data_IF_200947620289
#
_entry.id   IF_200947620289
#
_cell.length_a   1.000
_cell.length_b   1.000
_cell.length_c   1.000
_cell.angle_alpha   90.00
_cell.angle_beta   90.00
_cell.angle_gamma   90.00
#
_symmetry.space_group_name_H-M   'P 1'
#
loop_
_entity.id
_entity.type
_entity.pdbx_description
1 polymer ?
#
# COMPACT_ATOMS: atom_id res chain seq x y z
N UNK A 1 24.39 2.79 3.70
CA UNK A 1 23.68 2.07 2.87
C UNK A 1 22.39 1.84 3.34
N UNK A 2 21.45 2.81 3.23
CA UNK A 2 20.22 2.71 3.77
C UNK A 2 19.62 1.80 4.12
N UNK A 3 19.38 1.42 5.22
CA UNK A 3 18.92 0.19 5.87
C UNK A 3 17.17 0.04 5.11
N UNK A 4 17.00 -0.99 4.89
CA UNK A 4 15.82 -1.52 4.31
C UNK A 4 14.64 -1.57 5.45
N UNK A 5 13.39 -0.66 4.99
CA UNK A 5 12.57 -0.71 6.16
C UNK A 5 11.19 0.05 5.43
N UNK A 6 10.10 -1.13 5.25
CA UNK A 6 9.30 -0.86 4.25
C UNK A 6 7.93 -0.88 5.50
N UNK A 7 6.72 -0.20 4.88
CA UNK A 7 5.41 -0.21 5.60
C UNK A 7 4.53 -0.50 4.68
N UNK A 8 3.85 -1.55 4.77
CA UNK A 8 2.37 -1.94 3.90
C UNK A 8 1.22 -1.42 4.51
N UNK A 9 0.77 -0.54 3.79
CA UNK A 9 -0.87 0.38 4.10
C UNK A 9 -1.91 -0.35 3.22
N UNK A 10 -2.48 -1.21 4.56
CA UNK A 10 -4.15 -1.92 3.93
C UNK A 10 -5.40 -1.41 4.66
N UNK A 11 -6.43 -1.28 4.34
CA UNK A 11 -7.65 -1.20 4.83
C UNK A 11 -7.68 -1.83 6.05
N UNK A 12 -7.86 -2.75 6.08
CA UNK A 12 -7.88 -4.11 7.13
C UNK A 12 -7.42 -5.38 6.67
N UNK A 13 -7.28 -5.83 7.66
CA UNK A 13 -6.76 -7.62 7.92
C UNK A 13 -7.39 -8.63 8.44
N UNK A 14 -8.43 -8.36 7.46
CA UNK A 14 -9.91 -9.44 7.84
C UNK A 14 -8.94 -10.85 6.59
N UNK A 15 -10.42 -11.68 6.21
CA UNK A 15 -10.25 -12.39 5.33
C UNK A 15 -10.04 -12.19 4.07
N UNK A 16 -9.36 -12.12 2.80
CA UNK A 16 -9.14 -12.33 1.80
C UNK A 16 -7.91 -12.18 1.21
N UNK A 17 -7.35 -12.22 -0.10
CA UNK A 17 -6.05 -12.72 -0.85
C UNK A 17 -5.18 -11.13 -0.47
N UNK A 18 -5.65 -10.10 -0.69
CA UNK A 18 -4.86 -9.17 -0.62
C UNK A 18 -4.10 -8.87 0.84
N UNK A 19 -5.07 -9.13 1.85
CA UNK A 19 -4.70 -9.05 3.39
C UNK A 19 -3.99 -10.46 3.78
N UNK A 20 -4.06 -11.82 3.10
CA UNK A 20 -3.18 -12.78 3.45
C UNK A 20 -1.85 -12.72 2.89
N UNK A 21 -1.73 -11.72 1.80
CA UNK A 21 -0.36 -12.11 0.78
C UNK A 21 -0.29 -10.55 1.42
N UNK A 22 -0.44 -9.90 2.64
CA UNK A 22 -0.03 -8.41 3.13
C UNK A 22 0.94 -9.31 3.97
N UNK A 23 0.11 -9.94 4.78
CA UNK A 23 0.93 -10.85 6.08
C UNK A 23 1.77 -11.85 5.76
N UNK A 24 1.42 -12.94 4.50
CA UNK A 24 2.92 -13.61 3.96
C UNK A 24 4.16 -12.94 3.79
N UNK A 25 4.13 -11.48 3.33
CA UNK A 25 5.13 -10.38 2.73
C UNK A 25 5.92 -9.79 4.05
N UNK A 26 5.31 -9.71 4.85
CA UNK A 26 5.22 -9.56 6.55
C UNK A 26 6.45 -10.39 7.34
N UNK A 27 5.58 -11.68 7.21
CA UNK A 27 6.34 -12.76 7.38
C UNK A 27 7.94 -13.12 6.59
N UNK A 28 7.77 -13.53 5.84
CA UNK A 28 8.93 -13.65 4.74
C UNK A 28 10.18 -12.92 4.97
N UNK A 29 9.22 -10.96 5.55
CA UNK A 29 10.86 -10.07 5.39
C UNK A 29 11.16 -10.49 6.95
N UNK A 30 10.44 -11.00 7.58
CA UNK A 30 10.79 -11.55 8.90
C UNK A 30 11.43 -12.52 9.40
N UNK A 31 11.78 -13.54 8.67
CA UNK A 31 11.91 -14.67 8.28
C UNK A 31 13.97 -14.09 7.94
N UNK A 32 13.74 -12.85 6.95
CA UNK A 32 14.69 -12.26 6.74
C UNK A 32 15.53 -11.25 7.83
N UNK A 33 15.12 -11.35 8.57
CA UNK A 33 15.31 -10.49 9.55
C UNK A 33 15.69 -8.98 9.46
N UNK A 34 14.39 -8.90 8.35
CA UNK A 34 14.25 -7.28 8.24
C UNK A 34 13.19 -6.93 8.63
N UNK A 35 13.55 -5.29 9.33
CA UNK A 35 12.42 -4.76 10.12
C UNK A 35 11.13 -4.43 9.10
N UNK A 36 9.94 -4.35 9.18
CA UNK A 36 8.83 -4.12 8.43
C UNK A 36 7.54 -3.68 9.21
N UNK A 37 7.01 -3.14 8.53
CA UNK A 37 5.98 -2.20 9.30
C UNK A 37 4.32 -2.50 8.26
N UNK A 38 3.16 -2.79 9.14
CA UNK A 38 1.84 -3.07 8.41
C UNK A 38 1.15 -1.70 9.58
N UNK A 39 0.34 -0.89 8.70
CA UNK A 39 -0.76 0.26 8.63
C UNK A 39 -1.90 -0.49 8.44
N UNK A 40 -3.18 -0.82 9.28
CA UNK A 40 -4.32 -1.33 9.16
C UNK A 40 -5.46 -0.82 9.98
N UNK A 41 -6.56 -0.78 9.78
CA UNK A 41 -7.30 -0.97 10.82
C UNK A 41 -7.64 -1.96 12.01
N UNK A 42 -6.82 -2.96 11.80
CA UNK A 42 -7.10 -4.36 12.51
C UNK A 42 -7.70 -5.57 11.78
N UNK A 43 -8.09 -6.69 12.01
CA UNK A 43 -8.81 -7.59 11.52
C UNK A 43 -8.16 -8.75 12.14
N UNK A 44 -8.78 -10.03 12.02
CA UNK A 44 -8.38 -11.62 12.58
C UNK A 44 -6.97 -11.81 11.78
N UNK A 45 -6.21 -11.39 11.09
CA UNK A 45 -5.24 -11.73 10.76
C UNK A 45 -4.36 -11.56 11.24
N UNK A 46 -4.30 -10.36 12.44
CA UNK A 46 -3.14 -9.28 12.74
C UNK A 46 -2.78 -10.30 13.92
N UNK A 47 -3.48 -11.29 14.64
CA UNK A 47 -2.72 -12.27 14.92
C UNK A 47 -1.35 -13.53 14.33
N UNK A 48 -1.41 -13.12 13.29
CA UNK A 48 -1.03 -13.97 12.47
C UNK A 48 0.84 -13.87 12.15
N UNK A 49 0.45 -12.29 12.10
CA UNK A 49 2.27 -10.93 12.06
C UNK A 49 3.63 -11.69 12.83
N UNK A 50 4.19 -12.28 12.11
CA UNK A 50 5.63 -12.31 13.14
C UNK A 50 6.06 -11.18 14.00
N UNK A 51 5.63 -11.05 15.08
CA UNK A 51 5.90 -9.85 15.76
C UNK A 51 7.17 -9.82 16.15
N UNK A 52 8.06 -10.60 15.72
CA UNK A 52 9.55 -10.48 15.93
C UNK A 52 10.60 -9.33 15.03
N UNK A 53 10.00 -8.99 14.32
CA UNK A 53 10.38 -8.08 12.91
C UNK A 53 9.47 -7.11 12.39
N UNK A 54 7.98 -7.70 12.41
CA UNK A 54 6.98 -6.83 12.17
C UNK A 54 6.16 -6.13 13.36
N UNK A 55 6.32 -4.74 13.16
CA UNK A 55 5.06 -4.12 13.81
C UNK A 55 3.72 -3.59 13.31
N UNK A 56 2.50 -3.76 14.07
CA UNK A 56 1.44 -3.47 13.53
C UNK A 56 1.03 -2.30 14.04
N UNK A 57 0.42 -1.11 13.45
CA UNK A 57 0.14 0.34 13.56
C UNK A 57 -1.20 0.00 13.36
N UNK A 58 -2.17 0.12 14.68
CA UNK A 58 -3.53 0.54 14.10
C UNK A 58 -4.30 1.66 14.06
N UNK A 59 -4.85 2.02 12.67
CA UNK A 59 -5.64 3.48 12.30
C UNK A 59 -6.43 3.29 11.38
N UNK A 60 -7.00 3.80 11.20
CA UNK A 60 -8.35 3.85 10.33
C UNK A 60 -8.51 4.36 9.34
N UNK A 61 -7.71 3.47 8.43
CA UNK A 61 -7.43 3.62 7.10
C UNK A 61 -8.15 3.28 6.16
N UNK A 62 -9.68 2.25 6.79
CA UNK A 62 -10.69 2.20 5.84
C UNK A 62 -11.56 2.89 6.10
N UNK A 63 -11.14 4.08 6.49
CA UNK A 63 -12.44 5.11 6.63
C UNK A 63 -13.00 5.46 5.08
N UNK A 64 -14.12 5.69 4.91
CA UNK A 64 -14.82 6.19 4.00
C UNK A 64 -14.93 7.50 3.75
N UNK A 65 -14.68 8.42 5.70
CA UNK A 65 -15.08 9.80 5.23
C UNK A 65 -13.78 10.61 5.17
N UNK A 66 -13.88 11.26 3.54
CA UNK A 66 -12.38 11.97 3.21
C UNK A 66 -12.12 13.50 4.22
N UNK A 67 -13.34 13.94 5.01
CA UNK A 67 -12.86 15.02 5.89
C UNK A 67 -11.92 14.32 6.86
N UNK A 68 -11.46 13.34 6.88
CA UNK A 68 -10.27 12.39 8.06
C UNK A 68 -9.05 12.10 7.42
N UNK A 69 -9.32 11.98 6.15
CA UNK A 69 -8.09 11.64 5.55
C UNK A 69 -6.90 12.46 5.90
N UNK A 70 -6.72 14.05 5.75
CA UNK A 70 -5.62 14.87 5.85
C UNK A 70 -5.07 14.11 7.21
N UNK A 71 -6.02 14.28 8.61
CA UNK A 71 -5.84 13.53 10.02
C UNK A 71 -5.15 12.49 10.07
N UNK A 72 -5.70 11.53 9.01
CA UNK A 72 -5.11 10.10 9.06
C UNK A 72 -3.61 10.19 8.32
N UNK A 73 -3.81 10.95 7.42
CA UNK A 73 -2.57 11.18 6.90
C UNK A 73 -1.23 11.91 7.43
N UNK A 74 -1.55 12.54 8.44
CA UNK A 74 -0.51 13.17 9.41
C UNK A 74 0.11 12.19 10.14
N UNK A 75 -1.13 11.02 10.53
CA UNK A 75 -0.84 10.06 11.81
C UNK A 75 0.37 9.00 11.01
N UNK A 76 0.08 8.76 9.84
CA UNK A 76 1.15 7.86 9.10
C UNK A 76 2.23 8.68 8.75
N UNK A 77 2.80 10.18 8.28
CA UNK A 77 3.51 10.68 8.08
C UNK A 77 4.63 10.61 9.18
N UNK A 78 4.42 10.62 10.56
CA UNK A 78 4.61 10.96 11.88
C UNK A 78 4.89 9.60 12.28
N UNK A 79 4.40 8.51 12.09
CA UNK A 79 4.77 6.96 12.49
C UNK A 79 5.91 6.74 11.09
N UNK A 80 5.70 6.92 10.02
CA UNK A 80 6.70 6.71 8.73
C UNK A 80 8.50 7.69 8.86
N UNK A 81 7.85 8.71 9.82
CA UNK A 81 8.96 9.57 10.78
C UNK A 81 10.07 8.74 11.59
N UNK A 82 9.14 8.75 12.37
CA UNK A 82 9.50 7.81 13.71
C UNK A 82 10.11 6.85 13.77
N UNK A 83 10.09 5.82 12.57
CA UNK A 83 10.25 4.61 12.26
C UNK A 83 11.41 4.57 11.34
N UNK A 84 12.06 5.52 11.12
CA UNK A 84 12.74 5.90 9.63
C UNK A 84 12.31 5.09 8.35
N UNK A 85 11.25 4.89 8.06
CA UNK A 85 10.01 4.19 7.39
C UNK A 85 10.98 5.06 6.14
N UNK A 86 12.06 4.29 4.71
CA UNK A 86 11.68 4.46 3.47
C UNK A 86 11.18 3.91 2.01
N UNK A 87 10.31 2.80 2.57
CA UNK A 87 9.54 2.30 1.19
C UNK A 87 8.15 2.12 1.90
N UNK A 88 7.20 2.73 0.94
CA UNK A 88 5.75 2.91 1.19
C UNK A 88 4.92 2.05 0.17
N UNK A 89 4.17 0.74 0.34
CA UNK A 89 3.67 -0.26 0.20
C UNK A 89 1.97 0.21 -0.01
N UNK A 90 1.58 0.50 -0.78
CA UNK A 90 0.39 1.10 -0.51
C UNK A 90 -0.96 0.09 -1.44
N UNK A 91 -1.79 -1.12 -0.82
CA UNK A 91 -2.39 -2.31 -1.11
C UNK A 91 -4.16 -2.20 -1.46
N UNK A 92 -4.67 -0.86 -1.44
CA UNK A 92 -5.57 -0.30 -1.94
C UNK A 92 -5.82 0.97 -1.86
N UNK A 93 -6.69 1.86 -2.81
CA UNK A 93 -7.11 2.76 -2.53
C UNK A 93 -7.24 3.92 -1.66
N UNK A 94 -7.75 3.76 -0.49
CA UNK A 94 -8.01 4.73 0.64
C UNK A 94 -6.41 5.08 0.89
N UNK A 95 -5.80 4.17 1.49
CA UNK A 95 -4.20 4.28 1.75
C UNK A 95 -3.42 4.96 0.85
N UNK A 96 -3.94 4.72 -0.46
CA UNK A 96 -3.17 5.52 -2.00
C UNK A 96 -3.50 6.84 -1.60
N UNK A 97 -4.50 7.31 -1.38
CA UNK A 97 -5.08 8.50 -1.76
C UNK A 97 -4.73 9.33 -0.36
N UNK A 98 -5.11 8.28 1.07
CA UNK A 98 -4.08 9.28 2.53
C UNK A 98 -2.43 9.44 2.12
N UNK A 99 -2.10 8.74 1.89
CA UNK A 99 -0.16 8.75 1.58
C UNK A 99 0.19 9.40 0.16
N UNK A 100 -0.91 9.80 -0.75
CA UNK A 100 -0.85 11.08 -1.67
C UNK A 100 -0.80 12.38 -1.13
N UNK A 101 -1.07 12.38 0.09
CA UNK A 101 -1.31 13.58 0.54
C UNK A 101 -0.01 14.30 1.26
N UNK A 102 0.72 13.14 1.90
CA UNK A 102 1.77 13.55 2.33
C UNK A 102 3.38 13.39 2.00
N UNK A 103 3.42 12.56 0.55
CA UNK A 103 4.32 12.26 -0.26
C UNK A 103 5.05 13.54 -0.57
N UNK A 104 6.09 13.73 -0.11
CA UNK A 104 7.34 14.89 -1.14
C UNK A 104 8.34 14.33 -0.85
N UNK A 105 9.01 13.50 -2.42
CA UNK A 105 9.96 13.14 -3.06
C UNK A 105 11.18 12.40 -2.15
N UNK A 106 11.14 11.95 -0.80
CA UNK A 106 12.11 11.12 -0.32
C UNK A 106 11.65 9.95 -0.17
N UNK A 107 10.53 9.39 -0.03
CA UNK A 107 10.07 8.20 0.18
C UNK A 107 9.99 7.46 -1.15
N UNK A 108 10.41 6.25 -1.32
CA UNK A 108 9.97 5.40 -2.57
C UNK A 108 8.56 4.88 -1.89
N UNK A 109 7.26 4.98 -2.94
CA UNK A 109 6.27 4.46 -2.90
C UNK A 109 5.96 3.05 -4.38
N UNK A 110 5.23 1.94 -3.34
CA UNK A 110 5.00 1.00 -4.37
C UNK A 110 3.29 1.27 -4.01
N UNK A 111 2.58 0.58 -4.69
CA UNK A 111 1.63 0.27 -4.83
C UNK A 111 1.12 -1.50 -5.29
N UNK A 112 0.20 -2.34 -5.09
CA UNK A 112 -0.32 -3.77 -5.46
C UNK A 112 -1.70 -3.33 -6.55
N UNK A 113 -2.00 -3.67 -7.74
CA UNK A 113 -2.70 -3.78 -8.52
C UNK A 113 -3.84 -5.22 -8.55
N UNK A 114 -4.37 -4.94 -7.73
CA UNK A 114 -5.16 -7.03 -7.65
C UNK A 114 -6.56 -6.97 -8.63
N UNK A 115 -6.81 -5.97 -8.93
CA UNK A 115 -7.72 -5.69 -10.30
C UNK A 115 -7.61 -4.61 -11.09
N UNK A 116 -8.80 -4.37 -11.95
CA UNK A 116 -8.78 -2.95 -12.60
C UNK A 116 -10.04 -2.33 -12.09
N UNK A 117 -9.53 -1.59 -11.45
CA UNK A 117 -11.01 -0.66 -10.58
C UNK A 117 -11.70 0.07 -12.01
N UNK A 118 -12.87 -0.21 -11.89
CA UNK A 118 -13.76 0.27 -12.51
C UNK A 118 -14.50 1.55 -12.01
N UNK A 119 -15.02 2.25 -12.80
CA UNK A 119 -15.66 3.58 -12.93
C UNK A 119 -15.25 4.75 -13.61
N UNK A 120 -16.44 5.07 -15.10
CA UNK A 120 -15.76 5.70 -15.77
C UNK A 120 -16.20 7.30 -15.75
N UNK A 121 -16.76 7.66 -14.39
CA UNK A 121 -17.50 8.89 -13.73
C UNK A 121 -15.70 9.33 -13.38
N UNK A 122 -15.61 11.01 -13.74
CA UNK A 122 -14.62 11.47 -13.06
C UNK A 122 -13.68 11.35 -12.28
N UNK A 123 -14.90 11.97 -11.01
CA UNK A 123 -14.14 11.88 -9.77
C UNK A 123 -13.73 10.31 -9.01
N UNK A 124 -14.26 9.43 -9.85
CA UNK A 124 -14.19 7.76 -9.62
C UNK A 124 -12.85 7.37 -10.72
N UNK A 125 -12.77 8.19 -11.34
CA UNK A 125 -11.24 7.84 -12.17
C UNK A 125 -10.22 8.43 -11.39
N UNK A 126 -10.56 9.98 -10.92
CA UNK A 126 -9.42 10.46 -10.07
C UNK A 126 -9.03 9.82 -9.04
N UNK A 127 -9.81 9.55 -7.97
CA UNK A 127 -9.82 8.50 -6.88
C UNK A 127 -9.41 7.40 -7.16
N UNK A 128 -9.33 6.41 -8.31
CA UNK A 128 -8.80 5.25 -8.59
C UNK A 128 -7.09 5.34 -9.03
N UNK A 129 -6.78 7.01 -9.99
CA UNK A 129 -5.51 7.08 -10.13
C UNK A 129 -4.50 7.09 -8.86
N UNK A 130 -4.97 7.38 -7.72
CA UNK A 130 -3.70 7.49 -6.94
C UNK A 130 -3.07 6.11 -6.85
N UNK A 131 -3.34 4.74 -7.03
CA UNK A 131 -2.85 3.95 -6.88
C UNK A 131 -1.57 4.12 -8.27
N UNK A 132 -1.92 4.86 -9.24
CA UNK A 132 -1.02 4.76 -10.15
C UNK A 132 0.24 5.80 -10.21
N UNK A 133 0.04 6.78 -9.52
CA UNK A 133 0.25 7.79 -8.69
C UNK A 133 1.79 7.77 -7.75
N UNK A 134 2.16 6.57 -7.85
CA UNK A 134 3.50 5.77 -7.05
C UNK A 134 4.77 5.66 -7.76
N UNK A 135 5.89 5.83 -7.32
CA UNK A 135 7.18 5.03 -8.00
C UNK A 135 7.22 4.01 -8.48
N UNK A 136 6.66 2.97 -8.05
CA UNK A 136 6.74 1.43 -8.94
C UNK A 136 5.31 0.91 -8.54
N UNK A 137 4.94 -0.01 -9.55
CA UNK A 137 3.60 -0.35 -9.53
C UNK A 137 3.86 -2.36 -9.44
N UNK A 138 3.35 -3.11 -8.85
CA UNK A 138 2.70 -4.06 -8.65
C UNK A 138 1.68 -4.74 -9.73
N UNK A 139 1.52 -5.42 -10.84
CA UNK A 139 0.27 -5.93 -11.44
C UNK A 139 0.66 -7.30 -11.03
N UNK A 140 -0.47 -7.66 -10.54
CA UNK A 140 -0.98 -9.37 -10.36
C UNK A 140 -0.48 -10.48 -11.37
N UNK A 141 -1.13 -10.10 -12.92
CA UNK A 141 -0.81 -10.44 -13.88
C UNK A 141 -0.78 -9.36 -15.24
N UNK A 142 0.08 -10.33 -16.23
CA UNK A 142 0.01 -9.61 -17.83
C UNK A 142 -1.53 -8.75 -18.13
N UNK A 143 -2.45 -9.60 -17.55
CA UNK A 143 -3.94 -8.50 -18.01
C UNK A 143 -4.19 -7.52 -17.29
N UNK A 144 -3.76 -7.66 -15.71
CA UNK A 144 -4.19 -6.27 -15.41
C UNK A 144 -2.76 -5.19 -15.42
N UNK A 145 -1.63 -5.53 -15.74
CA UNK A 145 -0.91 -5.06 -16.28
C UNK A 145 -0.94 -3.84 -17.73
N UNK A 146 -1.72 -4.56 -18.72
CA UNK A 146 -2.02 -3.99 -20.03
C UNK A 146 -3.01 -3.26 -19.81
N UNK A 147 -4.02 -3.47 -19.02
CA UNK A 147 -5.66 -2.75 -18.67
C UNK A 147 -5.17 -1.38 -17.81
N UNK A 148 -3.77 -1.25 -17.24
CA UNK A 148 -3.68 -0.54 -15.99
C UNK A 148 -3.00 1.04 -16.78
N UNK A 149 -2.34 0.08 -18.00
CA UNK A 149 -1.65 0.98 -19.23
C UNK A 149 -2.08 1.82 -20.04
N UNK A 150 -2.94 1.07 -20.43
CA UNK A 150 -4.26 1.37 -21.31
C UNK A 150 -5.10 2.79 -20.21
N UNK A 151 -5.68 2.36 -19.09
CA UNK A 151 -6.58 3.23 -18.35
C UNK A 151 -5.49 4.90 -17.93
N UNK A 152 -4.65 4.66 -17.27
CA UNK A 152 -3.94 5.66 -16.69
C UNK A 152 -2.76 6.00 -17.67
N UNK A 153 -2.54 5.73 -18.61
CA UNK A 153 -1.56 6.25 -19.74
C UNK A 153 -0.30 5.74 -18.91
N UNK A 154 0.37 4.27 -18.51
CA UNK A 154 1.49 4.38 -17.72
C UNK A 154 2.85 3.90 -18.28
N UNK A 155 3.99 4.13 -18.11
CA UNK A 155 5.11 3.46 -18.69
C UNK A 155 5.33 2.23 -18.55
N UNK A 156 4.86 1.29 -19.28
CA UNK A 156 5.42 -0.23 -18.43
C UNK A 156 6.68 -0.39 -18.23
N UNK A 157 7.86 0.26 -18.02
CA UNK A 157 8.82 0.30 -17.18
C UNK A 157 8.98 0.20 -15.38
N UNK A 158 7.58 1.08 -15.16
CA UNK A 158 7.17 1.62 -13.96
C UNK A 158 6.60 0.40 -13.35
N UNK A 159 6.18 -0.93 -14.19
CA UNK A 159 4.95 -2.00 -13.96
C UNK A 159 5.52 -3.33 -13.92
N UNK A 160 5.83 -3.88 -12.62
CA UNK A 160 6.73 -5.25 -12.38
C UNK A 160 5.63 -6.54 -12.40
N UNK A 161 5.57 -7.49 -13.05
CA UNK A 161 4.06 -8.69 -12.88
C UNK A 161 4.74 -9.31 -11.81
N UNK A 162 3.94 -9.45 -10.80
CA UNK A 162 4.03 -10.66 -10.12
C UNK A 162 3.02 -11.45 -9.71
N UNK A 163 3.08 -12.54 -10.69
CA UNK A 163 1.91 -13.45 -10.74
C UNK A 163 1.38 -13.96 -9.25
N UNK A 164 0.18 -14.11 -8.84
CA UNK A 164 -0.59 -14.69 -7.77
C UNK A 164 -1.80 -15.41 -8.36
#
# INVERSE_FOLDING_TARGET
MSSFNLVQIIPSLDSGGVERGTVDVANFLSTKKLSNHIISSGGSLVQEIDKKYTSHYLLPVNSKNFLRYPIIANQIAKYIKLNNINIVHVRSRAPAWMTSLIFKRNIKTVSTFHNVYGGDFFLKKIYNSQMANVNHIIAISNYVKNKIIEKYNLDPEKITVINR
#
